data_IF_990033723848
#
_entry.id   IF_990033723848
#
_cell.length_a   1.000
_cell.length_b   1.000
_cell.length_c   1.000
_cell.angle_alpha   90.00
_cell.angle_beta   90.00
_cell.angle_gamma   90.00
#
_symmetry.space_group_name_H-M   'P 1'
#
loop_
_entity.id
_entity.type
_entity.pdbx_description
1 polymer ?
#
# COMPACT_ATOMS: atom_id res chain seq x y z
N UNK A 1 -6.82 17.43 -53.18
CA UNK A 1 -6.38 17.76 -51.34
C UNK A 1 -5.81 16.28 -51.18
N UNK A 2 -4.38 16.69 -50.71
CA UNK A 2 -3.43 15.40 -50.77
C UNK A 2 -3.63 14.28 -49.71
N UNK A 3 -4.21 15.50 -48.01
CA UNK A 3 -4.72 14.74 -47.03
C UNK A 3 -5.24 13.96 -47.18
N UNK A 4 -6.03 13.56 -47.81
CA UNK A 4 -7.01 12.33 -48.06
C UNK A 4 -6.87 11.09 -48.42
N UNK A 5 -5.56 11.40 -49.44
CA UNK A 5 -5.07 10.17 -49.90
C UNK A 5 -4.18 9.45 -49.12
N UNK A 6 -3.28 10.69 -48.63
CA UNK A 6 -2.25 9.79 -46.92
C UNK A 6 -3.09 9.24 -46.45
N UNK A 7 -4.18 9.69 -45.77
CA UNK A 7 -4.87 9.10 -44.48
C UNK A 7 -5.18 7.64 -44.86
N UNK A 8 -5.83 7.55 -46.16
CA UNK A 8 -6.29 6.47 -46.69
C UNK A 8 -4.96 5.58 -46.57
N UNK A 9 -3.98 5.88 -46.92
CA UNK A 9 -2.70 4.76 -46.99
C UNK A 9 -2.39 5.02 -45.57
N UNK A 10 -2.31 5.74 -44.20
CA UNK A 10 -2.20 5.32 -43.35
C UNK A 10 -3.42 4.37 -42.72
N UNK A 11 -4.85 4.36 -43.24
CA UNK A 11 -6.03 3.65 -42.73
C UNK A 11 -5.31 2.04 -43.28
N UNK A 12 -4.83 1.93 -44.11
CA UNK A 12 -4.78 0.80 -45.17
C UNK A 12 -3.89 -0.16 -44.42
N UNK A 13 -2.84 0.94 -44.10
CA UNK A 13 -1.45 0.64 -43.19
C UNK A 13 -2.46 -0.21 -41.98
N UNK A 14 -2.95 0.33 -41.21
CA UNK A 14 -3.66 0.39 -39.51
C UNK A 14 -4.44 -1.28 -39.82
N UNK A 15 -5.43 -1.07 -41.04
CA UNK A 15 -5.58 -2.30 -41.40
C UNK A 15 -4.93 -3.90 -41.28
N UNK A 16 -3.93 -3.47 -42.11
CA UNK A 16 -2.91 -4.90 -42.50
C UNK A 16 -2.12 -5.03 -40.90
N UNK A 17 -1.79 -3.68 -40.05
CA UNK A 17 -1.48 -3.91 -38.83
C UNK A 17 -2.05 -4.75 -37.95
N UNK A 18 -3.81 -4.29 -37.93
CA UNK A 18 -4.73 -5.36 -36.98
C UNK A 18 -4.70 -6.23 -37.18
N UNK A 19 -4.94 -6.81 -38.62
CA UNK A 19 -4.76 -8.72 -38.66
C UNK A 19 -3.42 -9.26 -38.12
N UNK A 20 -2.32 -8.55 -38.26
CA UNK A 20 -0.70 -9.47 -37.52
C UNK A 20 -1.44 -8.92 -35.93
N UNK A 21 -2.02 -7.92 -34.94
CA UNK A 21 -2.27 -8.38 -33.82
C UNK A 21 -3.20 -9.39 -33.58
N UNK A 22 -4.23 -9.66 -34.36
CA UNK A 22 -5.19 -10.51 -33.83
C UNK A 22 -4.12 -12.41 -34.08
N UNK A 23 -3.47 -12.71 -34.36
CA UNK A 23 -2.58 -13.10 -34.46
C UNK A 23 -2.00 -13.58 -32.72
N UNK A 24 -1.47 -12.08 -32.45
CA UNK A 24 -0.46 -12.20 -31.55
C UNK A 24 -1.57 -12.60 -30.42
N UNK A 25 -2.61 -11.53 -30.12
CA UNK A 25 -3.47 -12.07 -28.84
C UNK A 25 -4.06 -13.73 -29.31
N UNK A 26 -4.69 -14.09 -29.79
CA UNK A 26 -4.76 -15.60 -29.94
C UNK A 26 -3.13 -16.25 -29.10
N UNK A 27 -2.29 -15.96 -29.06
CA UNK A 27 -0.87 -16.84 -29.02
C UNK A 27 -0.85 -16.58 -27.22
N UNK A 28 -1.18 -14.83 -27.65
CA UNK A 28 -0.94 -14.36 -25.67
C UNK A 28 -2.10 -14.76 -24.75
N UNK A 29 -3.28 -15.31 -25.21
CA UNK A 29 -4.49 -15.51 -24.45
C UNK A 29 -4.05 -16.77 -24.50
N UNK A 30 -3.70 -17.84 -25.03
CA UNK A 30 -2.91 -19.48 -24.98
C UNK A 30 -1.62 -19.41 -23.87
N UNK A 31 -1.06 -18.55 -24.28
CA UNK A 31 0.10 -18.67 -23.24
C UNK A 31 -0.06 -17.94 -21.46
N UNK A 32 -1.24 -17.37 -21.56
CA UNK A 32 -1.38 -17.00 -20.39
C UNK A 32 -2.59 -17.77 -19.35
N UNK A 33 -3.30 -18.76 -19.90
CA UNK A 33 -4.19 -19.86 -19.39
C UNK A 33 -3.23 -20.80 -18.98
N UNK A 34 -1.88 -20.80 -19.49
CA UNK A 34 -1.34 -21.94 -19.37
C UNK A 34 -0.12 -21.46 -18.39
N UNK A 35 0.30 -20.48 -18.04
CA UNK A 35 1.16 -19.81 -17.02
C UNK A 35 0.29 -18.96 -15.92
N UNK A 36 -0.82 -18.64 -16.27
CA UNK A 36 -1.78 -18.62 -14.99
C UNK A 36 -1.56 -17.06 -14.60
N UNK A 37 -0.99 -15.90 -15.41
CA UNK A 37 -0.80 -14.71 -15.63
C UNK A 37 -2.11 -14.05 -15.90
N UNK A 38 -2.45 -12.85 -15.17
CA UNK A 38 -3.29 -12.12 -15.70
C UNK A 38 -3.21 -11.90 -17.12
N UNK A 39 -4.54 -12.40 -17.76
CA UNK A 39 -4.44 -12.07 -19.49
C UNK A 39 -5.42 -10.68 -19.29
N UNK A 40 -6.34 -10.58 -18.68
CA UNK A 40 -6.74 -9.20 -19.26
C UNK A 40 -6.38 -7.67 -18.50
N UNK A 41 -6.84 -6.48 -18.47
CA UNK A 41 -6.07 -5.61 -17.94
C UNK A 41 -7.09 -5.42 -16.98
N UNK A 42 -6.55 -4.74 -15.68
CA UNK A 42 -6.94 -4.11 -14.35
C UNK A 42 -8.41 -3.64 -14.31
N UNK A 43 -9.19 -4.32 -13.98
CA UNK A 43 -10.48 -3.33 -13.71
C UNK A 43 -10.79 -2.68 -12.38
N UNK A 44 -10.85 -1.24 -13.23
CA UNK A 44 -10.87 0.22 -12.48
C UNK A 44 -11.70 -0.46 -10.90
N UNK A 45 -12.65 -0.16 -11.61
CA UNK A 45 -14.07 -0.41 -10.96
C UNK A 45 -13.77 -1.43 -9.70
N UNK A 46 -13.19 -2.69 -9.67
CA UNK A 46 -12.81 -3.49 -8.61
C UNK A 46 -11.72 -3.10 -7.89
N UNK A 47 -11.03 -2.48 -8.28
CA UNK A 47 -9.68 -1.89 -7.78
C UNK A 47 -10.18 -0.68 -6.70
N UNK A 48 -11.00 0.53 -7.48
CA UNK A 48 -11.65 1.59 -7.23
C UNK A 48 -12.68 0.66 -5.52
N UNK A 49 -13.74 0.11 -5.61
CA UNK A 49 -13.98 -0.37 -4.73
C UNK A 49 -13.30 -1.31 -3.72
N UNK A 50 -12.51 -2.20 -3.95
CA UNK A 50 -11.46 -3.07 -2.81
C UNK A 50 -10.71 -2.00 -2.07
N UNK A 51 -10.00 -0.78 -3.02
CA UNK A 51 -9.07 -0.06 -1.74
C UNK A 51 -10.09 1.19 -1.52
N UNK A 52 -11.25 0.97 -1.83
CA UNK A 52 -12.26 2.34 -1.04
C UNK A 52 -11.80 3.98 -1.38
N UNK A 53 -11.39 3.95 -2.62
CA UNK A 53 -10.94 4.95 -3.69
C UNK A 53 -12.39 6.20 -3.66
N UNK A 54 -12.38 7.32 -3.12
CA UNK A 54 -13.26 8.31 -2.96
C UNK A 54 -13.10 9.31 -3.81
N UNK A 55 -11.58 9.51 -3.47
CA UNK A 55 -11.20 11.45 -3.55
C UNK A 55 -10.84 11.54 -4.73
N UNK A 56 -11.09 12.46 -5.69
CA UNK A 56 -10.64 12.80 -7.14
C UNK A 56 -10.18 13.97 -7.50
N UNK A 57 -8.71 14.09 -7.80
CA UNK A 57 -7.97 15.27 -7.87
C UNK A 57 -7.58 15.50 -9.65
N UNK A 58 -8.25 16.77 -10.22
CA UNK A 58 -7.36 16.48 -11.35
C UNK A 58 -6.15 17.15 -11.55
N UNK A 59 -4.90 16.65 -12.84
CA UNK A 59 -3.92 17.05 -12.33
C UNK A 59 -3.61 17.61 -13.23
N UNK A 60 -4.71 17.96 -14.28
CA UNK A 60 -3.74 18.61 -15.62
C UNK A 60 -3.75 17.73 -16.98
N UNK A 61 -2.67 18.11 -17.93
CA UNK A 61 -2.74 17.45 -18.70
C UNK A 61 -1.00 17.02 -18.85
N UNK A 62 -0.27 15.75 -18.96
CA UNK A 62 0.65 15.34 -18.79
C UNK A 62 1.08 14.28 -19.46
N UNK A 63 2.44 13.92 -19.78
CA UNK A 63 2.92 12.76 -20.72
C UNK A 63 2.86 11.62 -20.18
N UNK A 64 2.57 10.52 -19.94
CA UNK A 64 2.82 9.46 -19.22
C UNK A 64 3.49 7.96 -19.71
N UNK A 65 4.14 7.47 -19.04
CA UNK A 65 4.97 6.16 -19.79
C UNK A 65 3.89 5.07 -19.89
N UNK A 66 3.58 4.55 -21.05
CA UNK A 66 2.63 3.25 -21.80
C UNK A 66 2.74 2.18 -20.85
N UNK A 67 3.93 2.01 -20.33
CA UNK A 67 4.12 1.15 -19.06
C UNK A 67 3.64 1.02 -17.94
N UNK A 68 3.17 2.19 -17.61
CA UNK A 68 2.37 2.20 -15.91
C UNK A 68 0.86 2.14 -15.96
N UNK A 69 0.42 2.22 -17.73
CA UNK A 69 -1.01 2.23 -17.72
C UNK A 69 -1.43 0.74 -17.73
N UNK A 70 -2.22 0.13 -16.96
CA UNK A 70 -1.83 -1.58 -16.72
C UNK A 70 -3.65 -2.05 -17.18
N UNK A 71 -4.20 -0.81 -16.66
CA UNK A 71 -6.14 -1.16 -16.33
C UNK A 71 -6.84 -0.30 -17.58
N UNK A 72 -8.33 -0.51 -17.57
CA UNK A 72 -9.41 0.30 -18.20
C UNK A 72 -10.47 -0.10 -17.14
N UNK A 73 -11.39 1.48 -17.07
CA UNK A 73 -12.56 1.75 -16.98
C UNK A 73 -13.46 1.25 -17.63
N UNK A 74 -14.29 -0.12 -17.57
CA UNK A 74 -15.41 -0.53 -18.47
C UNK A 74 -14.84 -1.38 -19.60
N UNK A 75 -13.66 -1.19 -20.30
CA UNK A 75 -13.40 -1.94 -21.01
C UNK A 75 -12.08 -3.41 -20.55
N UNK A 76 -11.52 -3.76 -19.62
CA UNK A 76 -11.17 -4.67 -19.35
C UNK A 76 -10.63 -5.74 -19.90
N UNK A 77 -11.94 -6.25 -20.16
CA UNK A 77 -11.95 -7.61 -21.30
C UNK A 77 -12.02 -7.59 -22.57
N UNK A 78 -11.89 -6.44 -23.38
CA UNK A 78 -12.26 -5.99 -24.99
C UNK A 78 -10.84 -5.96 -24.80
N UNK A 79 -9.48 -5.43 -23.93
CA UNK A 79 -8.18 -5.70 -24.46
C UNK A 79 -7.30 -7.08 -23.99
N UNK A 80 -6.23 -7.54 -24.26
CA UNK A 80 -4.99 -8.32 -23.63
C UNK A 80 -4.56 -7.26 -22.22
N UNK A 81 -4.10 -8.01 -21.05
CA UNK A 81 -3.07 -6.86 -20.49
C UNK A 81 -2.22 -6.27 -21.15
N UNK A 82 -1.75 -6.17 -22.47
CA UNK A 82 -0.86 -5.48 -22.92
C UNK A 82 -1.71 -4.09 -24.28
N UNK A 83 -2.65 -4.36 -23.66
CA UNK A 83 -4.19 -3.05 -24.37
C UNK A 83 -4.08 -3.72 -26.38
N UNK A 84 -3.61 -4.97 -26.40
CA UNK A 84 -4.33 -5.63 -27.83
C UNK A 84 -5.71 -6.11 -28.03
N UNK A 85 -6.50 -5.25 -29.20
CA UNK A 85 -7.56 -5.22 -29.02
C UNK A 85 -8.30 -7.18 -29.16
N UNK A 86 -9.00 -7.36 -28.71
CA UNK A 86 -9.34 -8.60 -28.93
C UNK A 86 -10.75 -9.26 -30.11
N UNK A 87 -11.46 -8.06 -30.15
CA UNK A 87 -12.57 -8.29 -30.73
C UNK A 87 -12.16 -7.93 -32.51
N UNK A 88 -12.56 -8.71 -33.32
CA UNK A 88 -12.55 -7.97 -34.74
C UNK A 88 -13.05 -6.68 -35.05
N UNK A 89 -14.85 -7.05 -34.50
CA UNK A 89 -14.88 -5.67 -34.96
C UNK A 89 -14.91 -4.37 -34.74
N UNK A 90 -13.49 -3.70 -33.57
CA UNK A 90 -12.61 -2.73 -32.98
C UNK A 90 -11.54 -2.68 -34.58
N UNK A 91 -11.97 -3.10 -35.69
CA UNK A 91 -10.83 -2.92 -36.46
C UNK A 91 -10.79 -1.70 -37.14
N UNK A 92 -12.02 -1.34 -37.63
CA UNK A 92 -11.97 -0.25 -38.39
C UNK A 92 -11.84 0.97 -37.44
N UNK A 93 -12.32 0.96 -36.21
CA UNK A 93 -11.85 2.40 -35.09
C UNK A 93 -10.17 2.38 -34.61
N UNK A 94 -10.14 1.21 -34.79
CA UNK A 94 -8.67 1.10 -34.65
C UNK A 94 -7.51 1.33 -35.54
N UNK A 95 -7.86 1.45 -36.75
CA UNK A 95 -7.28 1.82 -38.19
C UNK A 95 -7.62 3.15 -38.11
N UNK A 96 -8.27 3.74 -38.05
CA UNK A 96 -8.68 5.06 -37.83
C UNK A 96 -7.85 5.65 -36.84
N UNK A 97 -7.31 5.40 -35.31
CA UNK A 97 -6.71 5.95 -35.25
C UNK A 97 -5.14 5.33 -34.93
N UNK A 98 -4.95 4.30 -36.01
CA UNK A 98 -3.66 4.19 -35.84
C UNK A 98 -3.37 5.59 -37.62
N UNK A 99 -4.45 5.79 -38.19
CA UNK A 99 -4.28 6.98 -39.48
C UNK A 99 -3.89 8.28 -38.84
N UNK A 100 -4.72 8.38 -37.97
CA UNK A 100 -4.53 9.84 -37.19
C UNK A 100 -2.91 9.78 -36.68
N UNK A 101 -3.11 8.83 -35.83
CA UNK A 101 -1.68 8.76 -35.09
C UNK A 101 -0.32 8.68 -35.85
N UNK A 102 -0.34 8.58 -37.09
CA UNK A 102 0.72 8.50 -38.14
C UNK A 102 0.11 9.84 -38.60
N UNK A 103 -0.50 10.97 -38.64
CA UNK A 103 -0.63 12.55 -39.52
C UNK A 103 -0.27 13.34 -38.54
N UNK A 104 -0.11 14.31 -39.21
CA UNK A 104 0.54 15.70 -38.08
C UNK A 104 0.28 16.04 -37.71
N UNK A 105 -1.40 15.94 -37.14
CA UNK A 105 -2.18 16.49 -35.75
C UNK A 105 -2.52 15.51 -35.30
N UNK A 106 -1.94 14.44 -35.05
CA UNK A 106 -2.23 13.51 -34.00
C UNK A 106 -3.13 13.18 -33.39
N UNK A 107 -2.93 11.93 -32.37
CA UNK A 107 -4.64 12.23 -31.97
C UNK A 107 -4.73 12.60 -30.60
N UNK A 108 -5.80 13.53 -30.44
CA UNK A 108 -5.98 14.32 -28.74
C UNK A 108 -5.86 13.16 -27.81
N UNK A 109 -5.13 13.95 -26.72
CA UNK A 109 -4.80 13.43 -25.11
C UNK A 109 -5.83 12.47 -24.63
N UNK A 110 -5.63 11.23 -24.12
CA UNK A 110 -6.45 10.33 -23.73
C UNK A 110 -6.69 10.19 -21.88
N UNK A 111 -7.89 9.97 -21.52
CA UNK A 111 -8.03 9.92 -19.92
C UNK A 111 -7.65 8.82 -19.18
N UNK A 112 -7.13 9.34 -17.99
CA UNK A 112 -6.65 8.78 -17.28
C UNK A 112 -7.28 8.72 -15.68
N UNK A 113 -7.15 7.68 -15.29
CA UNK A 113 -7.19 7.55 -13.38
C UNK A 113 -6.00 7.02 -12.90
N UNK A 114 -5.06 8.05 -11.95
CA UNK A 114 -3.56 7.65 -11.65
C UNK A 114 -4.32 6.90 -10.05
N UNK A 115 -4.00 5.91 -9.74
CA UNK A 115 -4.05 5.47 -8.27
C UNK A 115 -2.27 4.78 -7.88
N UNK A 116 -1.69 5.30 -6.70
CA UNK A 116 -0.21 5.19 -6.48
C UNK A 116 0.43 5.41 -7.74
N UNK A 117 0.78 4.26 -8.60
CA UNK A 117 1.95 4.28 -9.60
C UNK A 117 1.53 3.46 -10.74
N UNK A 118 -0.14 3.20 -10.53
CA UNK A 118 -0.90 2.54 -11.86
C UNK A 118 -1.90 3.77 -12.38
N UNK A 119 -2.05 3.33 -13.80
CA UNK A 119 -2.48 4.37 -14.39
C UNK A 119 -3.79 3.68 -14.79
N UNK A 120 -5.21 4.14 -14.95
CA UNK A 120 -6.51 2.92 -15.77
C UNK A 120 -7.20 3.94 -16.77
N UNK A 121 -6.92 3.14 -18.06
CA UNK A 121 -7.81 4.35 -19.10
C UNK A 121 -9.43 4.60 -19.06
N UNK A 122 -9.98 5.81 -19.14
CA UNK A 122 -11.27 5.93 -18.59
C UNK A 122 -11.81 6.45 -20.19
N UNK A 123 -10.81 7.02 -21.05
CA UNK A 123 -10.97 7.40 -22.51
C UNK A 123 -9.72 7.08 -23.35
N UNK A 124 -10.18 6.29 -24.19
CA UNK A 124 -8.85 6.22 -25.35
C UNK A 124 -7.98 4.74 -25.25
N UNK A 125 -8.50 3.93 -25.11
CA UNK A 125 -7.96 1.88 -24.83
C UNK A 125 -7.48 1.86 -26.49
N UNK A 126 -7.95 2.46 -27.42
CA UNK A 126 -7.42 2.43 -28.91
C UNK A 126 -6.45 2.95 -29.33
N UNK A 127 -6.29 4.48 -28.57
CA UNK A 127 -4.91 5.13 -28.28
C UNK A 127 -3.60 4.51 -28.11
N UNK A 128 -4.25 4.11 -26.48
CA UNK A 128 -2.92 3.19 -26.21
C UNK A 128 -2.53 2.31 -26.64
N UNK A 129 -3.36 1.23 -27.57
CA UNK A 129 -2.75 0.33 -28.39
C UNK A 129 -2.32 0.92 -29.19
N UNK A 130 -2.87 1.81 -30.31
CA UNK A 130 -2.10 1.98 -31.57
C UNK A 130 -0.60 2.62 -30.71
N UNK A 131 -0.32 2.97 -29.85
CA UNK A 131 1.09 3.76 -29.27
C UNK A 131 1.81 2.89 -28.60
N UNK A 132 1.45 1.95 -28.20
CA UNK A 132 2.61 1.05 -27.91
C UNK A 132 2.85 0.16 -29.47
N UNK A 133 1.66 -0.19 -30.00
CA UNK A 133 1.90 -1.08 -31.65
C UNK A 133 3.16 0.15 -31.80
N UNK A 134 3.26 1.51 -32.61
CA UNK A 134 4.01 2.00 -32.77
C UNK A 134 5.68 2.30 -32.18
N UNK A 135 5.52 1.73 -30.86
CA UNK A 135 6.49 1.67 -30.39
C UNK A 135 6.59 2.95 -29.51
N UNK A 136 5.66 3.32 -29.18
CA UNK A 136 5.74 5.05 -28.45
C UNK A 136 6.30 4.70 -26.85
N UNK A 137 6.64 5.39 -26.26
CA UNK A 137 7.47 5.83 -24.86
C UNK A 137 6.02 6.27 -23.96
N UNK A 138 5.60 7.30 -24.30
CA UNK A 138 4.62 8.41 -23.67
C UNK A 138 3.45 8.08 -24.70
N UNK A 139 2.26 8.41 -24.26
CA UNK A 139 0.98 9.03 -24.35
C UNK A 139 0.64 10.32 -23.87
N UNK A 140 0.43 11.30 -23.90
CA UNK A 140 -0.24 12.49 -23.64
C UNK A 140 -2.00 12.03 -23.09
N UNK A 141 -1.88 12.40 -21.71
CA UNK A 141 -3.02 12.42 -21.22
C UNK A 141 -3.61 13.85 -19.79
N UNK A 142 -4.83 13.64 -19.91
CA UNK A 142 -5.54 14.18 -18.83
C UNK A 142 -5.86 13.00 -17.56
N UNK A 143 -5.09 13.57 -16.27
CA UNK A 143 -4.80 12.52 -15.41
C UNK A 143 -6.00 13.23 -14.01
N UNK A 144 -6.97 12.15 -13.61
CA UNK A 144 -7.33 12.52 -12.45
C UNK A 144 -6.63 11.73 -11.48
N UNK A 145 -5.97 11.95 -10.35
CA UNK A 145 -5.58 11.02 -9.47
C UNK A 145 -6.61 10.88 -8.23
N UNK A 146 -6.80 9.49 -7.76
CA UNK A 146 -6.64 9.23 -6.83
C UNK A 146 -6.05 8.47 -5.53
N UNK A 147 -5.83 9.29 -4.53
CA UNK A 147 -4.65 9.17 -3.25
C UNK A 147 -5.02 8.09 -2.91
N UNK A 148 -3.89 7.60 -2.75
CA UNK A 148 -4.26 6.80 -1.72
C UNK A 148 -2.54 5.67 -1.46
N UNK A 149 -2.54 5.57 0.29
CA UNK A 149 -1.42 5.11 0.65
C UNK A 149 -0.89 3.53 0.45
N UNK A 150 -1.86 2.82 0.00
CA UNK A 150 -1.97 1.25 -0.54
C UNK A 150 -0.97 1.43 -1.80
N UNK A 151 -0.33 1.07 -1.76
CA UNK A 151 0.97 0.04 -2.71
C UNK A 151 0.27 -0.58 -3.82
N UNK A 152 0.02 0.25 -5.11
CA UNK A 152 -0.77 -0.20 -6.56
C UNK A 152 0.65 0.02 -7.77
N UNK A 153 1.21 -0.97 -7.89
CA UNK A 153 2.40 -1.07 -9.05
C UNK A 153 1.51 -1.58 -10.58
N UNK A 154 2.13 -1.31 -11.67
CA UNK A 154 1.88 -1.52 -13.24
C UNK A 154 2.56 -3.57 -13.08
N UNK A 155 1.83 -3.91 -13.47
CA UNK A 155 2.24 -5.61 -13.49
C UNK A 155 1.88 -6.69 -11.95
N UNK A 156 1.27 -5.56 -11.04
CA UNK A 156 1.17 -6.68 -10.06
C UNK A 156 0.35 -8.09 -10.17
N UNK A 157 1.06 -8.98 -9.66
CA UNK A 157 0.30 -10.23 -9.49
C UNK A 157 -1.13 -10.66 -9.11
N UNK A 158 -1.49 -11.56 -9.06
CA UNK A 158 -3.84 -11.49 -8.16
C UNK A 158 -2.63 -11.33 -6.60
N UNK A 159 -2.01 -12.40 -5.80
CA UNK A 159 -1.65 -12.22 -4.99
C UNK A 159 -1.21 -11.10 -4.32
N UNK A 160 -0.31 -10.04 -5.38
CA UNK A 160 0.22 -8.63 -4.61
C UNK A 160 -1.36 -7.23 -4.60
N UNK A 161 -1.93 -8.00 -5.81
CA UNK A 161 -3.38 -7.12 -5.40
C UNK A 161 -4.24 -7.84 -4.81
N UNK A 162 -4.30 -8.64 -4.30
CA UNK A 162 -5.52 -9.32 -2.72
C UNK A 162 -4.82 -9.41 -1.42
N UNK A 163 -2.87 -8.76 -1.63
CA UNK A 163 -2.18 -8.26 -0.32
C UNK A 163 -2.66 -6.76 -0.39
N UNK A 164 -2.61 -6.18 -1.27
CA UNK A 164 -3.05 -4.17 -1.36
C UNK A 164 -4.62 -4.49 -0.94
N UNK A 165 -5.29 -5.46 -1.30
CA UNK A 165 -6.29 -5.15 -0.86
C UNK A 165 -6.64 -5.25 0.62
N UNK A 166 -6.15 -6.14 1.58
CA UNK A 166 -5.86 -6.42 2.61
C UNK A 166 -5.64 -5.17 3.47
N UNK A 167 -4.54 -4.95 2.91
CA UNK A 167 -4.16 -3.36 3.66
C UNK A 167 -5.21 -2.26 3.47
N UNK A 168 -5.63 -2.64 2.52
CA UNK A 168 -6.76 -1.02 2.40
C UNK A 168 -7.75 -1.32 3.42
N UNK A 169 -8.02 -2.35 3.65
CA UNK A 169 -9.63 -2.73 4.66
C UNK A 169 -8.41 -2.26 5.94
N UNK A 170 -7.85 -3.18 6.06
CA UNK A 170 -7.07 -2.86 7.57
C UNK A 170 -6.93 -0.85 7.91
N UNK A 171 -6.46 -0.28 6.87
CA UNK A 171 -6.62 0.83 6.94
C UNK A 171 -7.99 1.75 7.04
N UNK A 172 -9.16 0.99 6.29
CA UNK A 172 -10.64 1.56 6.26
C UNK A 172 -10.96 1.29 7.85
N UNK A 173 -10.71 -0.20 7.94
CA UNK A 173 -11.59 -0.59 9.52
C UNK A 173 -10.71 0.19 11.02
N UNK A 174 -9.52 0.71 10.65
CA UNK A 174 -8.54 0.78 11.43
C UNK A 174 -8.40 2.55 11.92
N UNK A 175 -8.92 3.15 10.43
CA UNK A 175 -8.87 4.74 10.54
C UNK A 175 -7.74 5.27 10.43
N UNK A 176 -6.39 4.26 10.27
CA UNK A 176 -5.12 4.93 10.36
C UNK A 176 -4.88 5.94 9.25
N UNK A 177 -5.23 5.73 8.15
CA UNK A 177 -4.85 7.29 6.96
C UNK A 177 -5.65 8.34 7.46
N UNK A 178 -6.43 8.79 8.31
CA UNK A 178 -7.36 10.03 8.80
C UNK A 178 -6.73 10.15 9.99
N UNK A 179 -5.86 9.18 11.04
CA UNK A 179 -5.76 8.88 12.38
C UNK A 179 -4.47 9.81 12.17
N UNK A 180 -3.56 9.26 11.26
CA UNK A 180 -2.00 9.76 11.25
C UNK A 180 -1.71 10.22 9.96
N UNK A 181 -1.66 10.72 8.82
CA UNK A 181 -1.95 11.10 7.64
C UNK A 181 -0.44 10.54 6.91
N UNK A 182 0.26 10.90 7.85
CA UNK A 182 1.75 10.32 7.26
C UNK A 182 2.47 9.45 7.57
N UNK A 183 1.33 8.62 8.65
CA UNK A 183 2.10 7.18 8.34
C UNK A 183 2.68 6.41 7.39
N UNK A 184 3.59 5.90 8.05
CA UNK A 184 4.28 4.92 6.62
C UNK A 184 3.65 3.96 6.17
N UNK A 185 3.94 3.11 5.13
CA UNK A 185 3.38 1.62 4.82
C UNK A 185 3.71 0.97 5.71
N UNK A 186 2.47 -0.25 6.20
CA UNK A 186 3.02 -1.09 7.54
C UNK A 186 2.92 -2.66 6.41
N UNK A 187 3.83 -2.72 5.74
CA UNK A 187 4.14 -4.02 4.91
C UNK A 187 4.05 -5.37 5.86
N UNK A 188 3.95 -6.32 4.93
CA UNK A 188 2.95 -7.88 6.15
C UNK A 188 3.69 -9.02 5.13
N UNK A 189 4.08 -9.71 5.18
CA UNK A 189 4.43 -11.24 3.98
C UNK A 189 3.20 -11.67 3.52
N UNK A 190 2.30 -11.65 4.76
CA UNK A 190 0.86 -12.52 4.72
C UNK A 190 -0.10 -12.21 4.70
N UNK A 191 -0.68 -11.44 4.14
CA UNK A 191 -2.14 -10.73 3.85
C UNK A 191 -3.19 -10.84 4.88
N UNK A 192 -3.28 -11.98 5.25
CA UNK A 192 -4.41 -12.61 6.72
C UNK A 192 -3.87 -11.90 7.74
N UNK A 193 -2.38 -11.43 7.93
CA UNK A 193 -1.63 -11.21 9.12
C UNK A 193 -2.33 -9.54 9.85
N UNK A 194 -2.81 -8.60 9.06
CA UNK A 194 -3.50 -7.80 9.59
C UNK A 194 -4.53 -7.63 10.50
N UNK A 195 -4.95 -9.32 10.57
CA UNK A 195 -6.41 -9.07 11.87
C UNK A 195 -5.70 -9.17 12.61
N UNK A 196 -4.38 -9.46 13.24
CA UNK A 196 -3.29 -9.62 14.12
C UNK A 196 -3.07 -7.93 14.54
N UNK A 197 -3.07 -7.66 13.43
CA UNK A 197 -2.58 -5.78 13.61
C UNK A 197 -3.85 -5.09 14.27
N UNK A 198 -4.82 -5.58 14.04
CA UNK A 198 -6.80 -4.95 14.17
C UNK A 198 -6.50 -5.37 15.41
N UNK A 199 -6.52 -6.84 15.80
CA UNK A 199 -6.44 -7.31 17.34
C UNK A 199 -5.65 -6.54 18.10
N UNK A 200 -4.42 -6.04 17.75
CA UNK A 200 -3.62 -5.19 19.01
C UNK A 200 -4.14 -3.41 19.24
N UNK A 201 -4.48 -2.86 17.72
CA UNK A 201 -5.16 -1.73 18.15
C UNK A 201 -6.69 -1.75 18.80
N UNK A 202 -7.31 -2.57 18.52
CA UNK A 202 -8.62 -3.10 19.26
C UNK A 202 -8.29 -3.13 20.83
N UNK A 203 -7.45 -3.96 21.09
CA UNK A 203 -7.02 -4.42 22.66
C UNK A 203 -6.53 -2.94 23.09
N UNK A 204 -5.44 -1.98 22.48
CA UNK A 204 -5.10 -1.14 23.18
C UNK A 204 -5.66 0.13 23.27
N UNK A 205 -7.16 0.47 22.74
CA UNK A 205 -7.92 1.17 22.60
C UNK A 205 -8.79 0.60 23.85
N UNK A 206 -9.36 -0.63 24.16
CA UNK A 206 -10.05 -0.87 25.26
C UNK A 206 -9.24 -1.01 26.30
N UNK A 207 -7.77 -1.16 26.28
CA UNK A 207 -6.99 -0.76 27.57
C UNK A 207 -6.66 1.17 28.06
N UNK A 208 -6.74 1.43 26.87
CA UNK A 208 -7.07 3.11 26.95
C UNK A 208 -8.23 4.10 27.60
N UNK A 209 -9.06 3.08 27.24
CA UNK A 209 -10.65 3.93 27.95
C UNK A 209 -10.82 3.17 29.04
N UNK A 210 -10.11 2.34 29.79
CA UNK A 210 -10.52 2.02 31.27
C UNK A 210 -8.83 2.57 32.07
N UNK A 211 -8.18 3.23 31.34
CA UNK A 211 -7.09 4.14 31.88
C UNK A 211 -7.81 5.85 32.08
N UNK A 212 -8.08 6.17 30.94
CA UNK A 212 -8.79 7.29 30.91
C UNK A 212 -10.13 7.54 31.13
N UNK A 213 -10.63 6.48 31.83
CA UNK A 213 -12.02 6.48 32.22
C UNK A 213 -12.65 7.30 31.16
N UNK A 214 -12.90 7.38 29.67
CA UNK A 214 -13.79 7.45 28.81
C UNK A 214 -13.77 6.94 27.86
N UNK A 215 -14.56 6.57 26.92
CA UNK A 215 -14.63 6.54 25.66
C UNK A 215 -13.95 6.94 24.50
N UNK A 216 -13.46 5.96 23.96
CA UNK A 216 -12.25 6.63 22.89
C UNK A 216 -12.71 6.03 21.20
N UNK A 217 -12.68 7.33 20.47
CA UNK A 217 -12.67 6.68 19.21
C UNK A 217 -11.63 6.08 18.55
N UNK A 218 -12.09 5.07 17.83
CA UNK A 218 -10.94 4.21 17.13
C UNK A 218 -10.02 4.51 16.43
N UNK A 219 -9.95 5.86 15.67
CA UNK A 219 -8.78 6.73 15.11
C UNK A 219 -8.32 7.39 16.46
N UNK A 220 -8.67 7.57 17.69
CA UNK A 220 -7.87 8.34 18.74
C UNK A 220 -7.19 7.28 19.13
N UNK A 221 -7.32 5.43 19.39
CA UNK A 221 -6.59 4.79 19.90
C UNK A 221 -5.92 4.05 18.93
N UNK A 222 -5.75 4.67 17.47
CA UNK A 222 -4.93 3.93 16.59
C UNK A 222 -4.02 5.41 16.45
N UNK A 223 -4.53 6.20 16.66
CA UNK A 223 -2.86 7.26 16.55
C UNK A 223 -1.94 6.90 18.02
N UNK A 224 -2.98 7.39 18.88
CA UNK A 224 -1.84 6.42 20.03
C UNK A 224 -1.09 5.68 19.90
N UNK A 225 -1.34 4.25 19.48
CA UNK A 225 -0.86 2.87 19.09
C UNK A 225 0.46 3.10 17.69
N UNK A 226 0.18 3.80 17.02
CA UNK A 226 0.68 3.96 16.08
C UNK A 226 2.35 4.87 16.56
N UNK A 227 1.79 6.06 17.07
CA UNK A 227 2.91 6.63 17.77
C UNK A 227 3.65 6.33 18.99
N UNK A 228 2.74 5.32 19.63
CA UNK A 228 3.27 5.09 20.93
C UNK A 228 3.78 3.87 21.48
N UNK A 229 3.58 2.74 19.97
CA UNK A 229 4.21 0.94 20.19
C UNK A 229 4.47 1.02 18.79
N UNK A 230 3.92 0.95 17.64
CA UNK A 230 4.46 0.86 16.31
C UNK A 230 5.56 1.39 16.01
N UNK A 231 5.43 2.70 15.92
CA UNK A 231 6.32 3.61 15.00
C UNK A 231 7.92 3.05 16.08
N UNK A 232 8.08 3.39 17.16
CA UNK A 232 9.15 3.03 18.48
C UNK A 232 9.60 1.85 17.90
N UNK A 233 8.76 1.02 17.40
CA UNK A 233 9.14 -0.55 17.66
C UNK A 233 10.04 -0.51 15.93
N UNK A 234 9.27 0.41 15.19
CA UNK A 234 9.94 -0.10 13.98
C UNK A 234 10.93 0.69 13.76
N UNK A 235 11.22 1.85 14.48
CA UNK A 235 12.54 3.11 14.88
C UNK A 235 13.59 1.87 15.36
N UNK A 236 13.41 1.00 16.17
CA UNK A 236 14.45 0.42 16.94
C UNK A 236 14.66 -1.01 16.06
N UNK A 237 13.56 -1.22 15.07
CA UNK A 237 13.92 -2.46 14.12
C UNK A 237 15.07 -1.77 12.80
N UNK A 238 15.17 -0.53 12.58
CA UNK A 238 15.25 0.20 11.70
C UNK A 238 17.01 0.76 12.26
N UNK A 239 16.69 1.30 13.28
CA UNK A 239 18.00 1.97 14.42
C UNK A 239 19.46 0.28 14.49
N UNK A 240 18.85 -0.52 14.75
CA UNK A 240 19.98 -1.71 14.56
C UNK A 240 19.93 -2.38 13.65
N UNK A 241 19.60 -2.42 12.44
CA UNK A 241 19.20 -2.90 11.26
C UNK A 241 19.38 -4.31 11.45
N UNK A 242 18.15 -4.46 12.31
CA UNK A 242 17.82 -6.19 12.47
C UNK A 242 17.29 -7.10 11.16
N UNK A 243 16.85 -6.35 10.55
CA UNK A 243 16.43 -7.13 9.08
C UNK A 243 17.52 -7.67 8.38
N UNK A 244 19.28 -6.87 8.41
CA UNK A 244 19.78 -7.00 7.51
C UNK A 244 20.46 -8.43 8.42
N UNK A 245 20.96 -8.12 9.52
CA UNK A 245 21.52 -9.25 10.72
C UNK A 245 20.55 -10.54 9.99
N UNK A 246 19.71 -10.54 9.58
CA UNK A 246 18.97 -11.82 9.57
C UNK A 246 18.23 -12.37 8.01
N UNK A 247 18.73 -11.20 7.14
CA UNK A 247 18.97 -11.65 5.57
C UNK A 247 19.12 -12.65 5.52
N UNK A 248 20.33 -12.88 5.97
CA UNK A 248 20.96 -14.31 5.54
C UNK A 248 19.63 -16.19 5.69
N UNK A 249 19.03 -15.51 6.62
CA UNK A 249 18.02 -16.98 6.34
C UNK A 249 16.70 -16.48 5.34
N UNK A 250 16.75 -18.02 4.74
CA UNK A 250 15.28 -18.28 3.94
C UNK A 250 13.77 -17.35 4.20
N UNK A 251 13.73 -16.85 5.11
CA UNK A 251 12.37 -15.47 4.67
C UNK A 251 12.66 -14.48 5.06
N UNK A 252 12.12 -13.93 3.45
CA UNK A 252 11.96 -12.35 3.52
C UNK A 252 11.05 -11.77 4.22
N UNK A 253 11.24 -11.43 5.64
CA UNK A 253 10.41 -10.58 6.51
C UNK A 253 10.51 -9.30 6.29
N UNK A 254 9.01 -8.94 6.44
CA UNK A 254 8.97 -7.15 6.60
C UNK A 254 9.06 -6.81 8.54
N UNK A 255 9.44 -5.60 8.02
CA UNK A 255 9.38 -4.65 9.56
C UNK A 255 8.37 -4.81 10.49
N UNK A 256 6.62 -5.28 9.81
CA UNK A 256 6.00 -5.49 10.12
C UNK A 256 5.29 -6.74 10.57
N UNK A 257 6.22 -7.76 10.35
CA UNK A 257 6.18 -9.34 10.24
C UNK A 257 7.21 -9.48 11.45
N UNK A 258 7.89 -8.54 11.86
CA UNK A 258 9.06 -8.74 12.58
C UNK A 258 8.16 -8.01 14.04
N UNK A 259 7.85 -6.97 13.74
CA UNK A 259 6.84 -6.16 14.71
C UNK A 259 5.91 -7.02 15.33
N UNK A 260 4.73 -7.76 14.48
CA UNK A 260 4.07 -8.79 15.03
C UNK A 260 4.74 -9.85 15.81
N UNK A 261 5.64 -10.43 15.60
CA UNK A 261 6.28 -11.42 16.42
C UNK A 261 7.05 -11.15 17.79
N UNK A 262 7.74 -9.70 17.74
CA UNK A 262 7.84 -9.32 19.30
C UNK A 262 6.81 -8.99 19.93
N UNK A 263 5.68 -8.39 19.46
CA UNK A 263 4.69 -8.29 20.12
C UNK A 263 4.02 -9.61 20.91
N UNK A 264 4.04 -11.11 19.70
CA UNK A 264 3.25 -11.81 20.41
C UNK A 264 4.48 -12.37 21.26
N UNK A 265 5.57 -12.41 21.35
CA UNK A 265 6.42 -12.77 22.29
C UNK A 265 6.58 -12.39 23.22
N UNK A 266 6.29 -11.08 23.37
CA UNK A 266 5.92 -10.03 24.39
C UNK A 266 4.92 -10.63 25.12
N UNK A 267 3.54 -10.95 24.52
CA UNK A 267 2.51 -11.46 24.84
C UNK A 267 2.79 -13.11 25.58
N UNK A 268 3.49 -13.74 25.03
CA UNK A 268 3.44 -15.10 25.84
C UNK A 268 4.09 -15.44 26.85
N UNK A 269 5.56 -14.74 26.97
CA UNK A 269 6.11 -14.08 28.15
C UNK A 269 5.44 -14.04 29.23
N UNK A 270 4.47 -12.67 29.34
CA UNK A 270 3.39 -12.61 30.16
C UNK A 270 2.68 -13.27 30.44
N UNK A 271 1.77 -14.10 29.58
CA UNK A 271 1.17 -15.65 29.92
C UNK A 271 1.75 -16.67 30.83
N UNK A 272 3.11 -17.15 30.12
CA UNK A 272 3.76 -17.97 30.78
C UNK A 272 4.02 -17.49 32.48
N UNK A 273 4.47 -15.93 32.82
CA UNK A 273 4.79 -15.98 34.30
C UNK A 273 4.34 -14.87 34.74
N UNK A 274 2.86 -14.56 33.87
CA UNK A 274 2.19 -13.83 35.09
C UNK A 274 2.42 -12.24 35.32
N UNK A 275 2.02 -11.73 36.73
CA UNK A 275 2.30 -10.15 36.94
C UNK A 275 4.18 -10.59 37.67
N UNK A 276 4.43 -11.87 37.83
CA UNK A 276 6.20 -11.84 37.61
C UNK A 276 7.09 -12.15 36.24
N UNK A 277 6.10 -11.49 35.20
CA UNK A 277 7.33 -11.34 34.34
C UNK A 277 7.91 -10.10 33.86
N UNK A 278 9.60 -10.48 33.30
CA UNK A 278 10.27 -8.95 33.52
C UNK A 278 9.56 -8.25 32.73
N UNK A 279 9.10 -7.18 32.87
CA UNK A 279 8.94 -6.02 31.75
C UNK A 279 9.97 -5.90 30.87
N UNK A 280 9.57 -6.89 29.73
CA UNK A 280 10.49 -6.43 28.35
C UNK A 280 9.90 -5.82 27.56
N UNK A 281 11.28 -5.00 27.14
CA UNK A 281 10.55 -3.18 26.31
C UNK A 281 10.99 -4.25 24.81
N UNK A 282 10.85 -3.13 23.98
CA UNK A 282 10.88 -4.13 22.46
C UNK A 282 12.73 -4.04 22.19
N UNK A 283 13.74 -3.34 22.77
CA UNK A 283 14.96 -3.59 22.83
C UNK A 283 15.18 -5.28 23.35
N UNK A 284 14.90 -5.22 24.65
CA UNK A 284 15.18 -6.53 25.06
C UNK A 284 14.62 -7.76 24.30
N UNK A 285 12.95 -7.93 23.80
CA UNK A 285 12.59 -8.41 23.07
C UNK A 285 13.39 -8.81 21.59
N UNK A 286 14.03 -7.78 21.12
CA UNK A 286 14.83 -7.88 19.53
C UNK A 286 16.40 -8.46 20.50
N UNK A 287 16.68 -7.86 21.34
CA UNK A 287 17.84 -8.76 21.82
C UNK A 287 17.61 -10.28 21.82
N UNK A 288 16.51 -10.68 22.49
CA UNK A 288 16.12 -12.09 22.76
C UNK A 288 15.76 -12.85 21.32
N UNK A 289 15.05 -11.85 20.29
CA UNK A 289 15.09 -12.56 18.94
C UNK A 289 16.26 -12.90 18.26
N UNK A 290 17.06 -12.16 18.13
CA UNK A 290 18.67 -12.69 17.57
C UNK A 290 19.24 -13.54 17.91
N UNK A 291 19.66 -13.35 19.53
CA UNK A 291 19.91 -14.64 20.41
C UNK A 291 19.32 -15.58 19.98
N UNK A 292 18.15 -16.40 19.90
CA UNK A 292 17.38 -17.35 19.60
C UNK A 292 17.51 -17.86 17.86
N UNK A 293 17.98 -16.73 17.39
CA UNK A 293 18.35 -17.21 15.77
C UNK A 293 19.62 -17.00 15.89
N UNK A 294 19.99 -17.33 16.71
CA UNK A 294 22.19 -17.23 16.84
C UNK A 294 22.42 -16.38 15.80
N UNK A 295 22.08 -14.82 16.10
CA UNK A 295 22.69 -13.69 15.39
C UNK A 295 23.14 -12.92 16.30
N UNK A 296 24.25 -11.99 16.34
CA UNK A 296 24.85 -11.18 16.82
C UNK A 296 23.94 -10.20 17.13
N UNK A 297 24.06 -10.13 18.48
CA UNK A 297 23.28 -8.69 18.96
C UNK A 297 24.27 -7.68 19.71
N UNK A 298 23.82 -6.55 18.87
CA UNK A 298 24.48 -5.42 19.08
C UNK A 298 24.46 -4.73 20.29
N UNK A 299 26.04 -4.63 20.89
CA UNK A 299 25.77 -4.18 22.38
C UNK A 299 25.31 -2.67 22.71
N UNK A 300 25.11 -2.30 21.88
CA UNK A 300 24.08 -0.70 22.14
C UNK A 300 22.64 -1.18 22.34
N UNK A 301 22.00 -2.55 21.44
CA UNK A 301 20.65 -2.84 21.87
C UNK A 301 20.79 -3.29 23.47
N UNK A 302 21.29 -4.02 23.88
CA UNK A 302 21.36 -4.50 25.25
C UNK A 302 21.61 -3.51 26.27
N UNK A 303 22.05 -2.15 26.33
CA UNK A 303 21.52 -1.19 26.81
C UNK A 303 20.32 -0.08 26.30
N UNK A 304 19.73 -0.33 25.34
CA UNK A 304 19.20 0.65 25.14
C UNK A 304 17.88 0.55 25.97
N UNK A 305 17.54 1.66 26.41
CA UNK A 305 16.57 2.75 27.22
C UNK A 305 14.90 2.64 26.35
N UNK A 306 14.51 1.60 26.17
CA UNK A 306 13.20 1.89 24.98
C UNK A 306 12.13 1.93 26.02
N UNK A 307 11.41 3.35 26.21
CA UNK A 307 9.89 3.49 26.60
C UNK A 307 8.95 2.04 26.41
N UNK A 308 9.27 1.35 25.51
CA UNK A 308 8.27 0.72 24.76
C UNK A 308 7.59 -0.40 25.82
N UNK A 309 7.28 -0.56 26.54
CA UNK A 309 6.46 -1.10 27.73
C UNK A 309 4.93 -1.70 27.37
N UNK A 310 5.13 -2.71 26.89
CA UNK A 310 3.83 -3.35 26.08
C UNK A 310 2.42 -3.38 27.72
N UNK A 311 1.68 -1.91 27.60
CA UNK A 311 0.91 -1.83 28.41
C UNK A 311 -0.01 -2.72 28.87
N UNK A 312 -0.81 -3.77 29.42
CA UNK A 312 -1.47 -4.79 29.63
C UNK A 312 -2.29 -3.72 30.44
N UNK A 313 -3.59 -4.30 31.03
CA UNK A 313 -4.73 -3.45 31.43
C UNK A 313 -3.53 -2.94 33.34
N UNK A 314 -3.21 -4.06 33.32
CA UNK A 314 -2.57 -3.59 34.90
C UNK A 314 -0.92 -2.85 34.77
N UNK A 315 -0.35 -3.05 33.96
CA UNK A 315 0.85 -2.03 33.96
C UNK A 315 0.16 -0.73 33.38
N UNK A 316 -0.66 -0.23 32.38
CA UNK A 316 -1.22 0.53 32.15
C UNK A 316 -2.11 1.21 33.21
N UNK A 317 -2.33 0.55 34.32
CA UNK A 317 -3.11 1.28 35.52
C UNK A 317 -2.06 2.10 36.20
N UNK A 318 -0.88 0.93 36.71
CA UNK A 318 0.07 1.34 37.37
C UNK A 318 0.92 2.52 36.73
N UNK A 319 1.12 2.96 35.69
CA UNK A 319 1.48 3.58 34.73
C UNK A 319 0.58 5.43 34.89
N UNK A 320 -0.55 5.21 35.23
CA UNK A 320 -1.35 5.89 35.30
C UNK A 320 -1.65 6.63 36.39
N UNK A 321 -1.54 5.47 37.90
CA UNK A 321 -0.90 5.96 39.37
C UNK A 321 -0.01 7.29 39.11
N UNK A 322 0.86 6.22 38.33
CA UNK A 322 2.44 7.25 38.69
C UNK A 322 2.43 8.83 38.20
N UNK A 323 1.68 8.59 36.87
CA UNK A 323 1.17 9.80 36.26
C UNK A 323 0.44 11.07 36.89
N UNK A 324 -0.84 9.86 37.80
CA UNK A 324 -1.69 11.39 38.35
C UNK A 324 -0.80 11.53 39.27
N UNK A 325 0.21 10.61 40.24
CA UNK A 325 0.61 10.90 41.23
C UNK A 325 1.68 12.16 40.88
N UNK A 326 2.31 12.33 39.66
CA UNK A 326 3.63 13.14 39.32
C UNK A 326 2.40 14.56 39.23
N UNK A 327 1.39 14.72 38.34
CA UNK A 327 0.97 15.55 38.34
C UNK A 327 0.38 16.15 39.66
N UNK A 328 -0.34 15.13 40.43
CA UNK A 328 -0.89 16.08 41.71
C UNK A 328 0.53 16.84 41.97
N UNK A 329 1.82 16.40 42.09
CA UNK A 329 2.95 16.74 43.07
C UNK A 329 3.42 17.79 41.94
N UNK A 330 3.39 17.68 40.85
CA UNK A 330 3.01 19.31 39.84
C UNK A 330 2.51 20.23 40.29
N UNK A 331 0.92 20.13 40.75
CA UNK A 331 -0.04 20.92 40.78
C UNK A 331 0.45 21.48 42.42
N UNK A 332 0.66 20.51 43.58
CA UNK A 332 0.96 20.74 44.77
C UNK A 332 2.62 21.66 45.14
N UNK A 333 3.06 21.28 43.97
CA UNK A 333 4.38 22.06 44.07
C UNK A 333 4.12 23.68 43.20
N UNK A 334 3.95 23.80 42.43
CA UNK A 334 3.34 25.26 42.05
C UNK A 334 2.13 25.67 43.20
N UNK A 335 1.65 25.19 43.74
CA UNK A 335 0.60 26.22 44.95
C UNK A 335 1.75 26.54 46.24
N UNK A 336 2.60 25.33 46.39
CA UNK A 336 3.41 25.90 47.40
C UNK A 336 4.00 27.23 47.16
N UNK A 337 4.88 27.14 45.82
CA UNK A 337 5.87 28.33 45.52
C UNK A 337 5.08 29.78 45.26
N UNK A 338 3.69 30.05 45.06
CA UNK A 338 2.87 30.82 45.41
C UNK A 338 2.61 31.32 46.66
N UNK A 339 3.04 30.62 47.42
CA UNK A 339 2.53 30.51 49.18
C UNK A 339 3.75 31.59 49.72
N UNK A 340 4.93 32.40 48.89
CA UNK A 340 5.94 32.27 50.04
C UNK A 340 6.48 33.72 48.77
N UNK A 341 6.07 34.42 48.44
CA UNK A 341 6.22 35.75 47.79
C UNK A 341 5.51 37.36 48.14
#
# INVERSE_FOLDING_TARGET
MPEDSTFRTFYNEGVNKFQAIQNRVFWQEMLSHLTGRQSELLNFDEVRSRLRLHEEHYQGVQDIPLENIVGSVGRYKDFTATFLPKNSNMKERWSRVYALANSQEGPPPIELYKVGDAYFVRDGNHRVSVARQLGAKTIQAHVVALPTTVPLRPGMSGQELAAAEAYANFLSETGLTRAVPEHESIELTAPARYHELMGHIFLHERVLEKLWARALTTEEATADWYHKIYKPAIDLIRKYEVLDIVKGRKTQRTEGDLFLWLMNNLLQLRHQYGEAAPVKSFSKAIASYLEAGRAPVPEQLENEADKTVLLTRTQAMAEVRKRRDQEQVAEDGSAGDSAIA
#
